data_IF_416296885844
#
_entry.id   IF_416296885844
#
_cell.length_a   1.000
_cell.length_b   1.000
_cell.length_c   1.000
_cell.angle_alpha   90.00
_cell.angle_beta   90.00
_cell.angle_gamma   90.00
#
_symmetry.space_group_name_H-M   'P 1'
#
loop_
_entity.id
_entity.type
_entity.pdbx_description
1 polymer ?
#
# COMPACT_ATOMS: atom_id res chain seq x y z
N UNK A 1 19.19 -1.28 -0.58
CA UNK A 1 17.44 -0.50 0.10
C UNK A 1 16.52 -0.95 -0.63
N UNK A 2 16.14 -1.35 -1.60
CA UNK A 2 15.32 -2.24 -2.18
C UNK A 2 15.09 -4.06 -2.05
N UNK A 3 16.07 -5.10 -1.29
CA UNK A 3 16.38 -5.79 -0.73
C UNK A 3 15.78 -6.12 0.64
N UNK A 4 15.68 -5.06 1.26
CA UNK A 4 14.94 -4.64 2.63
C UNK A 4 13.83 -4.57 2.77
N UNK A 5 13.21 -3.65 1.89
CA UNK A 5 11.93 -3.22 1.77
C UNK A 5 10.91 -4.17 0.83
N UNK A 6 11.59 -5.60 0.39
CA UNK A 6 10.72 -5.63 -0.94
C UNK A 6 9.18 -6.03 -0.94
N UNK A 7 9.21 -6.78 0.33
CA UNK A 7 7.68 -6.84 0.87
C UNK A 7 6.81 -5.84 1.09
N UNK A 8 7.46 -5.18 1.62
CA UNK A 8 6.51 -3.39 1.11
C UNK A 8 6.22 -3.03 -0.21
N UNK A 9 6.79 -3.34 -1.11
CA UNK A 9 6.90 -2.69 -1.93
C UNK A 9 6.45 -3.86 -3.15
N UNK A 10 6.29 -5.12 -3.01
CA UNK A 10 5.26 -5.96 -3.50
C UNK A 10 3.80 -5.68 -2.93
N UNK A 11 3.43 -5.40 -1.44
CA UNK A 11 2.52 -4.85 -1.21
C UNK A 11 1.95 -4.13 -2.07
N UNK A 12 2.57 -2.92 -2.31
CA UNK A 12 2.16 -1.58 -2.47
C UNK A 12 1.78 -2.12 -4.34
N UNK A 13 2.50 -2.41 -5.13
CA UNK A 13 2.38 -3.35 -6.15
C UNK A 13 0.76 -3.91 -6.26
N UNK A 14 0.65 -5.17 -5.18
CA UNK A 14 -0.25 -5.81 -5.42
C UNK A 14 -1.53 -5.07 -4.85
N UNK A 15 -1.17 -3.62 -4.30
CA UNK A 15 -2.77 -2.58 -3.80
C UNK A 15 -2.83 -1.81 -5.14
N UNK A 16 -2.04 -1.39 -5.45
CA UNK A 16 -2.20 -0.61 -6.99
C UNK A 16 -2.83 -1.46 -7.97
N UNK A 17 -2.89 -2.38 -8.47
CA UNK A 17 -3.49 -3.47 -8.83
C UNK A 17 -5.11 -3.55 -8.95
N UNK A 18 -5.36 -4.02 -7.56
CA UNK A 18 -6.85 -3.62 -6.75
C UNK A 18 -7.26 -2.32 -6.97
N UNK A 19 -6.65 -1.10 -6.91
CA UNK A 19 -7.05 0.43 -7.43
C UNK A 19 -7.23 0.48 -8.44
N UNK A 20 -6.20 0.10 -9.44
CA UNK A 20 -6.39 0.79 -10.88
C UNK A 20 -7.22 -0.71 -11.25
N UNK A 21 -8.00 -1.56 -11.09
CA UNK A 21 -8.98 -2.43 -11.64
C UNK A 21 -9.99 -1.94 -10.75
N UNK A 22 -10.43 -1.12 -10.38
CA UNK A 22 -11.67 -0.53 -9.96
C UNK A 22 -12.04 0.38 -10.61
N UNK A 23 -13.73 0.13 -11.06
CA UNK A 23 -14.35 0.83 -11.83
C UNK A 23 -15.11 1.79 -11.18
N UNK A 24 -14.73 3.06 -11.75
CA UNK A 24 -15.10 4.00 -10.46
C UNK A 24 -16.21 4.66 -11.12
N UNK A 25 -16.76 4.83 -12.54
CA UNK A 25 -18.02 4.89 -12.67
C UNK A 25 -19.40 4.36 -12.49
N UNK A 26 -19.20 3.10 -11.73
CA UNK A 26 -19.83 2.07 -11.36
C UNK A 26 -19.95 2.05 -9.77
N UNK A 27 -19.92 3.53 -8.75
CA UNK A 27 -19.58 3.51 -7.82
C UNK A 27 -20.60 2.53 -7.06
N UNK A 28 -20.85 1.51 -5.79
CA UNK A 28 -21.89 1.17 -5.34
C UNK A 28 -21.13 1.10 -3.88
N UNK A 29 -21.36 1.53 -3.13
CA UNK A 29 -21.15 1.76 -1.55
C UNK A 29 -21.46 0.70 -0.88
N UNK A 30 -22.56 -0.09 -1.45
CA UNK A 30 -22.68 -0.98 -0.19
C UNK A 30 -21.96 -2.76 -1.17
N UNK A 31 -21.39 -2.61 -2.54
CA UNK A 31 -20.47 -3.56 -3.11
C UNK A 31 -19.29 -3.69 -1.95
N UNK A 32 -19.06 -5.54 -1.60
CA UNK A 32 -17.59 -5.51 -1.24
C UNK A 32 -16.39 -5.19 -2.14
N UNK A 33 -16.94 -5.32 -3.73
CA UNK A 33 -15.27 -4.18 -4.53
C UNK A 33 -14.57 -2.68 -4.01
N UNK A 34 -16.12 -1.90 -3.82
CA UNK A 34 -15.71 -0.47 -2.50
C UNK A 34 -15.07 -0.50 -1.55
N UNK A 35 -15.16 -1.44 -0.86
CA UNK A 35 -14.49 -1.73 0.68
C UNK A 35 -13.34 -2.76 0.54
N UNK A 36 -13.32 -3.18 -0.68
CA UNK A 36 -12.13 -3.86 -1.00
C UNK A 36 -10.99 -2.65 -1.40
N UNK A 37 -11.83 -1.97 -2.30
CA UNK A 37 -10.88 -0.37 -2.68
C UNK A 37 -10.39 0.27 -1.94
N UNK A 38 -11.25 1.16 -0.77
CA UNK A 38 -11.16 1.75 0.20
C UNK A 38 -9.88 1.02 1.44
N UNK A 39 -9.91 -0.26 1.77
CA UNK A 39 -9.09 -0.87 2.54
C UNK A 39 -7.85 -1.00 1.21
N UNK A 40 -7.60 -1.05 0.45
CA UNK A 40 -6.43 -1.37 -0.40
C UNK A 40 -5.81 0.04 -0.79
N UNK A 41 -6.32 0.99 -0.20
CA UNK A 41 -6.12 2.61 -0.19
C UNK A 41 -5.30 2.57 1.00
N UNK A 42 -5.80 2.48 1.78
CA UNK A 42 -5.47 2.25 3.71
C UNK A 42 -4.35 1.52 4.05
N UNK A 43 -3.99 0.04 3.27
CA UNK A 43 -2.71 -0.44 3.53
C UNK A 43 -1.56 0.51 2.26
N UNK A 44 -2.29 0.77 1.69
CA UNK A 44 -1.07 1.13 0.37
C UNK A 44 -0.43 2.41 1.23
N UNK A 45 -1.07 3.36 1.89
CA UNK A 45 -0.66 4.63 3.19
C UNK A 45 -0.22 3.69 3.75
N UNK A 46 -0.32 2.78 5.11
CA UNK A 46 0.46 2.24 5.78
C UNK A 46 1.72 1.36 5.84
N UNK A 47 1.75 1.45 4.09
CA UNK A 47 3.20 0.73 3.67
C UNK A 47 3.99 1.86 3.01
N UNK A 48 4.00 2.65 2.67
CA UNK A 48 4.32 3.50 2.30
C UNK A 48 4.93 3.93 3.63
N UNK A 49 4.46 4.72 4.57
CA UNK A 49 4.57 5.26 6.08
C UNK A 49 5.76 4.25 6.68
N UNK A 50 5.86 2.43 6.58
CA UNK A 50 6.54 1.92 6.81
C UNK A 50 7.77 1.94 6.53
N UNK A 51 7.90 1.99 4.95
CA UNK A 51 8.95 2.30 4.35
C UNK A 51 10.01 3.48 4.98
N UNK A 52 8.91 4.69 5.18
CA UNK A 52 10.12 5.94 5.36
C UNK A 52 10.69 5.98 7.18
N UNK A 53 9.42 5.07 8.20
CA UNK A 53 10.01 4.74 9.08
C UNK A 53 11.04 3.59 9.24
N UNK A 54 11.25 2.76 8.71
CA UNK A 54 11.80 1.42 8.55
C UNK A 54 13.69 2.64 7.96
N UNK A 55 13.24 3.01 7.19
CA UNK A 55 14.90 3.95 6.28
C UNK A 55 14.82 4.97 7.47
N UNK A 56 14.22 5.83 8.64
CA UNK A 56 14.18 6.75 9.42
C UNK A 56 15.53 6.11 10.30
N UNK A 57 14.96 4.97 10.85
CA UNK A 57 15.25 4.50 12.03
C UNK A 57 17.09 3.84 11.23
N UNK A 58 16.98 3.30 10.12
CA UNK A 58 18.14 2.54 10.11
C UNK A 58 19.19 3.46 9.70
N UNK A 59 18.82 4.76 8.77
CA UNK A 59 19.48 5.80 8.69
C UNK A 59 20.14 6.52 10.55
N UNK A 60 19.18 6.32 11.69
CA UNK A 60 19.98 6.79 12.87
C UNK A 60 20.74 6.19 13.65
N UNK A 61 20.89 4.62 12.97
CA UNK A 61 21.43 3.49 13.74
C UNK A 61 22.13 3.09 12.89
N UNK A 62 23.42 3.32 11.94
CA UNK A 62 23.97 2.57 11.12
C UNK A 62 24.97 1.76 11.93
N UNK A 63 24.49 -0.06 11.53
CA UNK A 63 24.85 -0.98 11.86
C UNK A 63 26.04 -1.12 10.89
#
# INVERSE_FOLDING_TARGET
MIKRNLSSILVIIAMLLNILGFDFMNINTASTKFWLFLGATIVLIASVILIFVNESKNNKNPK
#
